data_IF_551473917022
#
_entry.id   IF_551473917022
#
_cell.length_a   1.000
_cell.length_b   1.000
_cell.length_c   1.000
_cell.angle_alpha   90.00
_cell.angle_beta   90.00
_cell.angle_gamma   90.00
#
_symmetry.space_group_name_H-M   'P 1'
#
loop_
_entity.id
_entity.type
_entity.pdbx_description
1 polymer ?
#
# COMPACT_ATOMS: atom_id res chain seq x y z
N UNK A 1 66.04 -10.76 21.82
CA UNK A 1 65.31 -9.03 21.95
C UNK A 1 64.08 -8.83 21.38
N UNK A 2 63.17 -9.28 22.06
CA UNK A 2 60.98 -8.35 21.57
C UNK A 2 61.75 -7.54 21.30
N UNK A 3 60.93 -6.88 20.21
CA UNK A 3 59.91 -5.63 19.92
C UNK A 3 59.07 -5.39 18.92
N UNK A 4 57.48 -5.44 19.55
CA UNK A 4 56.46 -5.24 19.06
C UNK A 4 56.24 -4.51 17.59
N UNK A 5 55.58 -5.14 16.85
CA UNK A 5 54.56 -4.78 15.83
C UNK A 5 53.38 -4.65 16.16
N UNK A 6 52.86 -3.41 17.13
CA UNK A 6 50.98 -3.63 17.18
C UNK A 6 50.45 -3.72 16.11
N UNK A 7 50.02 -4.82 15.84
CA UNK A 7 48.43 -4.80 14.96
C UNK A 7 47.40 -3.60 15.46
N UNK A 8 46.81 -2.85 14.79
CA UNK A 8 45.61 -2.40 15.23
C UNK A 8 44.20 -2.63 14.61
N UNK A 9 44.26 -4.22 14.93
CA UNK A 9 43.18 -4.56 14.20
C UNK A 9 41.52 -3.67 14.75
N UNK A 10 41.26 -3.00 13.78
CA UNK A 10 39.61 -2.75 14.08
C UNK A 10 38.82 -3.68 14.09
N UNK A 11 38.63 -3.85 15.45
CA UNK A 11 37.47 -4.71 15.96
C UNK A 11 35.86 -4.11 15.75
N UNK A 12 35.48 -4.28 14.95
CA UNK A 12 33.86 -3.60 14.47
C UNK A 12 32.99 -5.04 15.55
N UNK A 13 32.39 -3.95 16.50
CA UNK A 13 31.40 -4.59 17.20
C UNK A 13 30.18 -5.05 16.36
N UNK A 14 29.78 -6.23 16.29
CA UNK A 14 28.52 -6.33 15.79
C UNK A 14 27.47 -6.45 16.95
N UNK A 15 26.83 -5.21 16.92
CA UNK A 15 25.59 -4.97 17.81
C UNK A 15 24.52 -6.07 17.00
N UNK A 16 23.91 -6.85 18.25
CA UNK A 16 22.44 -7.39 16.85
C UNK A 16 21.63 -6.10 17.37
N UNK A 17 21.03 -5.65 16.32
CA UNK A 17 20.11 -5.27 15.85
C UNK A 17 18.40 -5.93 16.67
N UNK A 18 18.14 -5.83 17.64
CA UNK A 18 16.87 -6.06 18.12
C UNK A 18 15.87 -4.59 17.31
N UNK A 19 15.65 -4.98 15.90
CA UNK A 19 14.69 -4.25 15.65
C UNK A 19 13.39 -3.92 16.79
N UNK A 20 12.45 -2.80 16.52
CA UNK A 20 11.24 -3.21 17.29
C UNK A 20 10.31 -3.74 16.74
N UNK A 21 10.22 -4.90 17.58
CA UNK A 21 8.58 -6.02 17.10
C UNK A 21 7.71 -5.06 17.41
N UNK A 22 6.70 -4.76 16.38
CA UNK A 22 5.95 -4.08 15.72
C UNK A 22 4.80 -5.00 16.46
N UNK A 23 4.53 -4.82 18.14
CA UNK A 23 3.09 -5.53 18.12
C UNK A 23 2.28 -4.25 17.80
N UNK A 24 1.64 -5.13 16.42
CA UNK A 24 1.03 -4.40 15.63
C UNK A 24 -0.40 -4.95 16.92
N UNK A 25 -0.64 -3.48 17.28
CA UNK A 25 -2.31 -3.69 17.92
C UNK A 25 -3.23 -3.86 16.97
N UNK A 26 -4.40 -5.57 17.60
CA UNK A 26 -5.08 -5.72 16.98
C UNK A 26 -6.14 -4.86 16.66
N UNK A 27 -6.49 -4.15 15.71
CA UNK A 27 -7.23 -3.02 15.41
C UNK A 27 -8.50 -4.02 15.02
N UNK A 28 -9.54 -3.48 16.03
CA UNK A 28 -10.55 -4.13 15.88
C UNK A 28 -11.13 -5.31 14.71
N UNK A 29 -11.70 -5.66 14.54
CA UNK A 29 -12.13 -6.53 13.12
C UNK A 29 -12.59 -5.29 12.52
N UNK A 30 -11.89 -5.38 11.47
CA UNK A 30 -12.66 -4.12 9.98
C UNK A 30 -13.82 -4.15 9.57
N UNK A 31 -14.81 -3.85 9.57
CA UNK A 31 -16.29 -4.67 9.48
C UNK A 31 -15.92 -3.98 8.17
N UNK A 32 -15.97 -5.31 7.48
CA UNK A 32 -15.74 -5.09 5.92
C UNK A 32 -17.11 -5.31 5.37
N UNK A 33 -18.14 -4.66 5.75
CA UNK A 33 -19.53 -4.88 5.06
C UNK A 33 -19.84 -3.27 5.16
N UNK A 34 -20.35 -2.98 4.28
CA UNK A 34 -21.00 -1.90 3.39
C UNK A 34 -20.87 -1.68 2.17
N UNK A 35 -21.20 -0.73 1.42
CA UNK A 35 -21.17 -0.39 0.18
C UNK A 35 -19.45 -0.02 -0.50
N UNK A 36 -19.14 0.13 0.33
CA UNK A 36 -17.47 0.40 0.22
C UNK A 36 -16.82 -1.12 -0.18
N UNK A 37 -17.13 -2.01 -0.35
CA UNK A 37 -16.83 -3.39 -0.23
C UNK A 37 -17.87 -4.19 -1.13
N UNK A 38 -18.76 -3.32 -1.80
CA UNK A 38 -19.80 -4.24 -2.96
C UNK A 38 -18.68 -4.58 -3.97
N UNK A 39 -18.91 -5.84 -4.30
CA UNK A 39 -17.97 -5.88 -5.68
C UNK A 39 -18.62 -5.60 -7.41
N UNK A 40 -20.01 -5.01 -6.96
CA UNK A 40 -20.75 -4.29 -8.24
C UNK A 40 -20.45 -3.42 -8.39
N UNK A 41 -19.52 -2.83 -7.66
CA UNK A 41 -18.91 -1.32 -7.18
C UNK A 41 -17.58 -0.93 -8.36
N UNK A 42 -17.00 -2.57 -8.59
CA UNK A 42 -15.62 -2.53 -9.40
C UNK A 42 -15.97 -3.11 -10.86
N UNK A 43 -15.58 -2.09 -12.13
CA UNK A 43 -16.76 -2.06 -12.63
C UNK A 43 -14.97 -1.98 -14.29
N UNK A 44 -15.30 -2.06 -15.17
CA UNK A 44 -14.32 -1.37 -16.29
C UNK A 44 -13.71 -0.22 -16.28
N UNK A 45 -14.96 0.71 -15.94
CA UNK A 45 -14.94 2.25 -15.57
C UNK A 45 -14.17 2.71 -13.86
N UNK A 46 -14.23 1.66 -13.39
CA UNK A 46 -13.60 1.97 -12.05
C UNK A 46 -11.90 2.49 -12.54
N UNK A 47 -11.66 3.21 -11.51
CA UNK A 47 -10.02 3.30 -11.72
C UNK A 47 -9.23 3.15 -10.40
N UNK A 48 -7.93 2.72 -10.17
CA UNK A 48 -7.23 2.36 -9.47
C UNK A 48 -6.09 2.97 -9.37
N UNK A 49 -5.49 3.24 -8.14
CA UNK A 49 -4.06 3.73 -7.55
C UNK A 49 -3.31 2.81 -6.46
N UNK A 50 -2.45 3.09 -7.35
CA UNK A 50 -0.83 2.25 -6.25
C UNK A 50 -1.24 3.22 -4.66
N UNK A 51 -1.05 2.04 -3.90
CA UNK A 51 -0.96 3.01 -2.67
C UNK A 51 0.20 3.25 -1.95
N UNK A 52 1.62 3.13 -3.10
CA UNK A 52 2.47 4.21 -3.00
C UNK A 52 2.31 5.65 -3.49
N UNK A 53 1.38 5.59 -4.39
CA UNK A 53 1.09 7.05 -5.03
C UNK A 53 -0.20 7.94 -3.87
N UNK A 54 -0.82 7.13 -3.74
CA UNK A 54 -2.44 7.52 -2.90
C UNK A 54 -1.69 7.64 -1.55
N UNK A 55 -0.78 7.60 -1.00
CA UNK A 55 -0.02 7.68 0.08
C UNK A 55 1.14 8.84 0.08
N UNK A 56 1.86 9.08 -1.46
CA UNK A 56 2.29 10.49 -1.46
C UNK A 56 1.23 11.63 -1.94
N UNK A 57 0.17 11.10 -2.88
CA UNK A 57 -0.79 12.18 -2.96
C UNK A 57 -1.79 12.67 -1.55
N UNK A 58 -1.79 12.08 -0.55
CA UNK A 58 -2.70 12.33 0.45
C UNK A 58 -1.74 13.13 1.55
N UNK A 59 -0.27 13.55 1.08
CA UNK A 59 0.80 14.45 1.83
C UNK A 59 1.58 13.13 2.68
N UNK A 60 1.30 11.82 2.99
CA UNK A 60 1.60 11.03 3.70
C UNK A 60 3.12 10.28 3.40
N UNK A 61 3.66 10.74 1.89
CA UNK A 61 4.93 10.06 1.33
C UNK A 61 6.08 10.16 2.28
N UNK A 62 5.73 10.56 3.58
CA UNK A 62 7.21 10.78 4.33
C UNK A 62 7.29 8.74 5.25
N UNK A 63 5.90 8.71 5.24
CA UNK A 63 5.88 7.07 5.97
C UNK A 63 5.28 6.17 5.45
N UNK A 64 5.88 4.80 4.80
CA UNK A 64 5.16 3.77 4.39
C UNK A 64 4.30 3.27 5.04
N UNK A 65 3.13 2.94 4.08
CA UNK A 65 1.81 2.71 4.50
C UNK A 65 0.99 3.21 5.49
N UNK A 66 1.30 4.58 5.81
CA UNK A 66 0.49 5.31 6.92
C UNK A 66 -1.12 5.76 6.66
N UNK A 67 -1.41 5.33 5.46
CA UNK A 67 -2.16 5.22 4.47
C UNK A 67 -3.49 4.38 5.29
N UNK A 68 -2.54 3.17 5.42
CA UNK A 68 -3.62 1.52 5.44
C UNK A 68 -3.29 1.68 7.39
N UNK A 69 -3.09 2.49 8.25
CA UNK A 69 -2.87 2.70 9.11
C UNK A 69 -4.16 3.67 9.76
N UNK A 70 -3.83 4.84 9.03
CA UNK A 70 -5.28 6.07 9.48
C UNK A 70 -6.46 5.45 8.68
N UNK A 71 -6.25 4.75 7.71
CA UNK A 71 -7.69 4.07 6.80
C UNK A 71 -8.13 3.05 7.03
N UNK A 72 -7.63 1.92 8.03
CA UNK A 72 -7.69 0.76 8.13
C UNK A 72 -9.17 0.12 7.29
N UNK A 73 -10.25 0.78 7.43
CA UNK A 73 -11.77 0.38 6.45
C UNK A 73 -11.47 0.62 4.81
N UNK A 74 -10.56 1.30 4.37
CA UNK A 74 -10.16 1.22 3.13
C UNK A 74 -9.61 0.01 2.53
N UNK A 75 -10.81 0.10 0.92
CA UNK A 75 -10.24 -1.25 0.55
C UNK A 75 -8.66 -1.22 -0.23
N UNK A 76 -8.33 -2.82 -0.08
CA UNK A 76 -6.66 -2.84 -0.45
C UNK A 76 -6.85 -4.32 -1.35
N UNK A 77 -6.07 -4.11 -2.56
CA UNK A 77 -5.92 -5.55 -3.29
C UNK A 77 -4.58 -5.63 -3.15
N UNK A 78 -3.97 -6.76 -3.05
CA UNK A 78 -2.14 -6.87 -3.34
C UNK A 78 -2.39 -7.51 -4.39
N UNK A 79 -1.69 -6.64 -5.01
CA UNK A 79 -1.14 -7.34 -6.45
C UNK A 79 -0.44 -8.38 -6.62
N UNK A 80 -0.80 -9.34 -7.26
CA UNK A 80 -0.88 -10.42 -7.75
C UNK A 80 0.80 -10.84 -8.64
N UNK A 81 1.27 -11.75 -9.05
CA UNK A 81 2.59 -11.83 -9.92
C UNK A 81 1.94 -11.23 -11.24
N UNK A 82 1.39 -11.86 -11.79
CA UNK A 82 0.23 -11.43 -13.33
C UNK A 82 0.05 -10.03 -13.32
N UNK A 83 -0.42 -9.41 -12.20
CA UNK A 83 -0.88 -8.12 -12.09
C UNK A 83 0.26 -7.12 -11.92
N UNK A 84 1.19 -7.39 -11.41
CA UNK A 84 2.84 -6.80 -11.18
C UNK A 84 3.05 -6.55 -12.62
N UNK A 85 3.31 -7.50 -13.37
CA UNK A 85 4.11 -7.59 -14.65
C UNK A 85 2.77 -6.61 -15.91
N UNK A 86 1.97 -6.65 -16.00
CA UNK A 86 0.94 -6.09 -16.25
C UNK A 86 0.99 -4.26 -16.00
N UNK A 87 1.41 -4.09 -14.28
CA UNK A 87 1.56 -3.11 -14.10
C UNK A 87 2.91 -2.26 -14.68
N UNK A 88 3.51 -3.15 -14.63
CA UNK A 88 5.50 -3.10 -14.63
C UNK A 88 4.93 -2.48 -16.67
N UNK A 89 4.38 -3.61 -17.70
CA UNK A 89 4.26 -2.88 -19.09
C UNK A 89 3.38 -2.00 -19.38
N UNK A 90 2.45 -1.61 -18.12
CA UNK A 90 1.69 -0.01 -18.12
C UNK A 90 2.33 1.31 -17.61
N UNK A 91 3.91 0.94 -17.20
CA UNK A 91 4.42 1.47 -16.78
C UNK A 91 4.02 2.29 -15.61
N UNK A 92 2.81 2.25 -14.57
CA UNK A 92 2.50 2.45 -13.43
C UNK A 92 3.40 2.08 -12.35
N UNK A 93 3.92 1.09 -12.64
CA UNK A 93 5.42 0.63 -11.59
C UNK A 93 6.92 0.78 -12.55
N UNK A 94 7.57 1.50 -11.58
CA UNK A 94 9.11 0.99 -12.14
C UNK A 94 8.88 -0.48 -11.08
N UNK A 95 9.82 -1.04 -12.26
CA UNK A 95 9.67 -2.53 -12.56
C UNK A 95 10.62 -2.25 -10.53
N UNK A 96 10.33 -2.71 -9.46
CA UNK A 96 11.17 -2.82 -8.24
C UNK A 96 10.91 -3.82 -7.56
N UNK A 97 11.62 -5.26 -7.73
CA UNK A 97 11.78 -6.32 -7.60
C UNK A 97 11.33 -6.77 -6.51
N UNK A 98 10.50 -7.29 -5.71
CA UNK A 98 10.40 -7.86 -4.34
C UNK A 98 9.27 -7.16 -3.36
N UNK A 99 8.92 -5.49 -4.19
CA UNK A 99 8.02 -5.05 -3.08
C UNK A 99 6.48 -5.05 -3.91
N UNK A 100 5.92 -5.73 -1.69
CA UNK A 100 4.28 -5.51 -2.39
C UNK A 100 3.60 -4.07 -2.90
N UNK A 101 2.64 -4.87 -3.92
CA UNK A 101 1.99 -3.51 -4.49
C UNK A 101 0.47 -3.39 -4.01
N UNK A 102 -0.09 -2.52 -4.02
CA UNK A 102 -1.77 -2.40 -3.13
C UNK A 102 -1.88 -1.48 -4.27
N UNK A 103 -3.27 -1.77 -4.71
CA UNK A 103 -4.22 -1.61 -5.53
C UNK A 103 -5.46 -0.93 -4.46
N UNK A 104 -6.20 0.41 -4.78
CA UNK A 104 -6.50 0.99 -4.32
C UNK A 104 -7.66 1.61 -4.83
N UNK A 105 -8.82 2.17 -4.61
CA UNK A 105 -9.91 2.76 -5.72
C UNK A 105 -9.57 4.17 -5.33
N UNK A 106 -9.56 4.76 -6.47
CA UNK A 106 -9.62 6.02 -6.86
C UNK A 106 -10.48 6.82 -6.08
N UNK A 107 -11.43 6.67 -6.63
CA UNK A 107 -12.80 6.95 -5.83
C UNK A 107 -12.67 7.57 -4.45
N UNK A 108 -12.13 6.62 -4.07
CA UNK A 108 -12.20 6.11 -2.40
C UNK A 108 -10.99 7.44 -1.46
N UNK A 109 -9.42 7.24 -2.33
CA UNK A 109 -8.71 8.56 -2.37
C UNK A 109 -9.54 9.64 -2.29
N UNK A 110 -10.43 9.96 -3.96
CA UNK A 110 -9.97 11.14 -3.56
C UNK A 110 -11.55 11.38 -2.57
N UNK A 111 -12.21 10.71 -2.06
CA UNK A 111 -13.10 10.80 -1.43
C UNK A 111 -12.41 11.51 0.00
N UNK A 112 -11.74 10.45 0.57
CA UNK A 112 -10.72 10.74 1.27
C UNK A 112 -9.63 12.40 1.22
N UNK A 113 -8.94 12.44 0.29
CA UNK A 113 -8.91 13.57 -0.24
C UNK A 113 -9.50 15.20 -0.20
N UNK A 114 -11.13 14.92 -0.46
CA UNK A 114 -12.30 15.67 0.01
C UNK A 114 -12.60 16.37 1.38
N UNK A 115 -12.11 15.05 2.34
CA UNK A 115 -12.70 15.11 4.26
C UNK A 115 -11.40 16.07 4.92
N UNK A 116 -12.23 16.58 5.47
CA UNK A 116 -12.05 17.99 6.04
C UNK A 116 -10.28 17.45 6.94
N UNK A 117 -9.98 16.28 6.96
CA UNK A 117 -8.73 15.40 7.76
C UNK A 117 -7.28 15.88 6.52
N UNK A 118 -8.17 16.05 5.18
CA UNK A 118 -6.85 16.28 4.06
C UNK A 118 -7.12 17.30 3.13
N UNK A 119 -8.45 17.83 2.97
CA UNK A 119 -9.00 18.99 2.25
C UNK A 119 -7.57 20.28 2.12
N UNK A 120 -7.47 20.46 3.46
CA UNK A 120 -7.13 21.69 4.25
C UNK A 120 -5.87 21.54 4.02
N UNK A 121 -4.96 20.21 3.64
CA UNK A 121 -3.51 19.99 3.52
C UNK A 121 -3.38 20.66 2.43
N UNK A 122 -2.14 21.72 2.70
CA UNK A 122 -1.27 21.70 1.05
C UNK A 122 -0.36 20.90 0.57
N UNK A 123 -0.10 19.69 1.20
CA UNK A 123 0.60 18.49 0.92
C UNK A 123 -0.54 17.57 -0.14
N UNK A 124 -1.61 18.10 -0.09
CA UNK A 124 -2.20 17.29 -1.38
C UNK A 124 -2.29 17.14 -2.28
N UNK A 125 -1.06 16.21 -3.14
CA UNK A 125 -1.01 16.13 -4.60
C UNK A 125 -1.89 15.24 -5.10
N UNK A 126 -2.96 15.48 -5.89
CA UNK A 126 -3.73 14.65 -6.49
C UNK A 126 -3.50 14.14 -7.92
N UNK A 127 -2.82 15.05 -8.53
CA UNK A 127 -1.60 14.88 -9.86
C UNK A 127 -1.06 13.55 -9.72
N UNK A 128 -0.52 13.38 -8.38
CA UNK A 128 0.63 12.32 -8.21
C UNK A 128 -0.22 10.83 -8.09
N UNK A 129 -1.82 10.73 -7.70
CA UNK A 129 -2.38 9.67 -7.98
C UNK A 129 -2.00 8.80 -9.29
N UNK A 130 -2.35 9.24 -10.32
CA UNK A 130 -1.94 8.70 -11.23
C UNK A 130 -2.75 7.30 -11.60
N UNK A 131 -3.98 7.53 -11.60
CA UNK A 131 -4.81 6.91 -11.84
C UNK A 131 -4.72 6.11 -12.91
N UNK A 132 -5.24 4.51 -13.19
CA UNK A 132 -5.62 3.83 -14.64
C UNK A 132 -6.39 2.81 -14.65
N UNK A 133 -6.90 2.61 -15.54
CA UNK A 133 -8.37 1.27 -15.53
C UNK A 133 -7.18 0.29 -15.86
N UNK A 134 -7.59 -0.52 -14.63
CA UNK A 134 -7.48 -1.78 -14.50
C UNK A 134 -8.04 -2.98 -16.00
N UNK A 135 -7.66 -3.77 -15.95
CA UNK A 135 -8.29 -4.94 -17.44
C UNK A 135 -9.51 -5.43 -16.80
N UNK A 136 -10.32 -5.90 -17.10
CA UNK A 136 -11.26 -6.78 -16.76
C UNK A 136 -10.89 -7.96 -16.30
N UNK A 137 -10.35 -9.06 -16.79
CA UNK A 137 -9.22 -10.48 -15.30
C UNK A 137 -8.77 -9.54 -14.41
N UNK A 138 -8.53 -8.45 -13.80
CA UNK A 138 -7.73 -7.75 -12.59
C UNK A 138 -8.83 -7.41 -12.13
N UNK A 139 -10.50 -6.95 -12.42
CA UNK A 139 -11.55 -6.53 -11.60
C UNK A 139 -11.84 -7.51 -11.48
N UNK A 140 -12.27 -8.79 -12.04
CA UNK A 140 -12.70 -10.02 -11.67
C UNK A 140 -11.66 -10.87 -10.44
N UNK A 141 -10.71 -10.27 -10.29
CA UNK A 141 -9.71 -11.10 -9.48
C UNK A 141 -10.45 -10.53 -8.09
N UNK A 142 -10.38 -8.68 -8.56
CA UNK A 142 -10.66 -7.76 -6.99
C UNK A 142 -12.15 -8.41 -6.53
N UNK A 143 -13.01 -8.39 -7.43
CA UNK A 143 -14.11 -8.64 -7.09
C UNK A 143 -14.40 -9.88 -6.22
N UNK A 144 -13.78 -11.23 -6.57
CA UNK A 144 -13.66 -12.52 -6.03
C UNK A 144 -12.89 -12.09 -4.62
N UNK A 145 -12.04 -11.16 -4.93
CA UNK A 145 -11.15 -11.12 -3.85
C UNK A 145 -12.25 -10.26 -2.76
N UNK A 146 -13.30 -9.48 -2.92
CA UNK A 146 -14.11 -8.38 -2.07
C UNK A 146 -15.02 -9.38 -1.53
N UNK A 147 -15.64 -10.34 -2.58
CA UNK A 147 -16.33 -11.59 -1.82
C UNK A 147 -15.92 -12.75 -0.70
N UNK A 148 -14.61 -13.26 -1.00
CA UNK A 148 -13.83 -14.08 -0.25
C UNK A 148 -13.46 -13.66 1.16
N UNK A 149 -13.31 -11.82 0.86
CA UNK A 149 -13.56 -11.46 2.15
C UNK A 149 -14.79 -11.07 3.14
N UNK A 150 -15.75 -10.88 2.22
CA UNK A 150 -17.02 -11.30 2.62
C UNK A 150 -17.66 -12.52 3.55
N UNK A 151 -16.96 -13.41 2.79
CA UNK A 151 -17.61 -14.67 3.08
C UNK A 151 -16.88 -15.37 4.11
N UNK A 152 -15.26 -15.23 4.40
CA UNK A 152 -14.71 -15.75 5.33
C UNK A 152 -15.10 -14.77 7.12
N UNK A 153 -16.09 -14.32 7.17
CA UNK A 153 -16.70 -13.73 8.68
C UNK A 153 -18.00 -14.37 9.05
N UNK A 154 -18.75 -15.27 8.29
CA UNK A 154 -19.45 -16.48 8.02
C UNK A 154 -19.04 -17.57 9.11
#
# INVERSE_FOLDING_TARGET
>A
MRRLYRTAGMRMRETPWTGPRLKLKATEPIKREGPKWDPARLDERTTFVLGSRANKALGMGGTRGRIYIKHPELFKYAADPQDKQWLTEQQHMKATGGKMAYLLLEQDILDLAANDDYKDSLELKLDELKSFSAPAWMIEKMRKYMELLRTEQD
#
